data_IF_747256509452
#
_entry.id   IF_747256509452
#
_cell.length_a   1.000
_cell.length_b   1.000
_cell.length_c   1.000
_cell.angle_alpha   90.00
_cell.angle_beta   90.00
_cell.angle_gamma   90.00
#
_symmetry.space_group_name_H-M   'P 1'
#
loop_
_entity.id
_entity.type
_entity.pdbx_description
1 polymer ?
#
# COMPACT_ATOMS: atom_id res chain seq x y z
N UNK A 1 13.93 -25.94 -37.89
CA UNK A 1 12.78 -25.95 -38.12
C UNK A 1 11.92 -25.17 -37.14
N UNK A 2 11.07 -24.17 -36.73
CA UNK A 2 10.62 -23.54 -35.68
C UNK A 2 9.35 -24.21 -35.77
N UNK A 3 8.93 -24.38 -34.27
CA UNK A 3 7.24 -24.62 -33.85
C UNK A 3 6.96 -24.02 -33.21
N UNK A 4 5.93 -22.87 -34.34
CA UNK A 4 5.29 -21.98 -33.52
C UNK A 4 4.19 -22.82 -32.84
N UNK A 5 3.79 -22.03 -31.50
CA UNK A 5 2.49 -22.28 -30.83
C UNK A 5 2.35 -21.39 -30.59
N UNK A 6 0.90 -20.89 -31.47
CA UNK A 6 -0.38 -20.38 -31.35
C UNK A 6 -0.09 -19.00 -31.13
N UNK A 7 -1.12 -18.48 -30.59
CA UNK A 7 -2.32 -17.19 -30.50
C UNK A 7 -2.03 -17.27 -28.93
N UNK A 8 -1.36 -17.70 -28.07
CA UNK A 8 -0.77 -17.28 -26.57
C UNK A 8 0.36 -16.35 -26.27
N UNK A 9 -0.13 -15.75 -25.58
CA UNK A 9 0.84 -14.39 -25.37
C UNK A 9 2.38 -15.16 -24.68
N UNK A 10 3.42 -14.73 -25.16
CA UNK A 10 4.32 -15.12 -25.07
C UNK A 10 5.34 -14.73 -23.66
N UNK A 11 5.17 -15.95 -22.93
CA UNK A 11 5.50 -15.47 -21.48
C UNK A 11 6.77 -15.63 -21.43
N UNK A 12 7.66 -15.63 -22.15
CA UNK A 12 9.17 -15.34 -21.91
C UNK A 12 9.93 -14.58 -21.64
N UNK A 13 9.11 -13.25 -21.12
CA UNK A 13 10.16 -12.17 -20.50
C UNK A 13 9.50 -11.56 -18.80
N UNK A 14 8.57 -13.55 -18.58
CA UNK A 14 9.12 -13.37 -17.20
C UNK A 14 10.42 -14.15 -16.40
N UNK A 15 11.08 -13.35 -16.33
CA UNK A 15 12.31 -13.67 -15.86
C UNK A 15 12.63 -14.63 -14.57
N UNK A 16 12.00 -15.80 -14.24
CA UNK A 16 11.72 -16.64 -13.63
C UNK A 16 12.69 -16.79 -12.51
N UNK A 17 13.82 -16.25 -12.72
CA UNK A 17 14.85 -16.27 -11.69
C UNK A 17 14.68 -14.92 -10.86
N UNK A 18 13.80 -14.33 -10.89
CA UNK A 18 13.51 -12.76 -10.18
C UNK A 18 12.40 -13.87 -9.11
N UNK A 19 11.76 -14.56 -9.19
CA UNK A 19 10.65 -15.42 -8.57
C UNK A 19 12.00 -16.51 -7.79
N UNK A 20 12.69 -16.55 -7.86
CA UNK A 20 13.66 -18.10 -6.71
C UNK A 20 14.21 -16.77 -5.94
N UNK A 21 14.46 -15.29 -6.14
CA UNK A 21 15.22 -14.66 -4.94
C UNK A 21 14.31 -13.47 -4.24
N UNK A 22 12.77 -13.76 -4.91
CA UNK A 22 12.01 -13.52 -4.23
C UNK A 22 11.65 -13.82 -2.50
N UNK A 23 11.30 -12.83 -1.97
CA UNK A 23 10.79 -13.56 -0.49
C UNK A 23 9.24 -14.03 -0.50
N UNK A 24 8.79 -14.46 0.42
CA UNK A 24 7.15 -15.33 0.08
C UNK A 24 6.18 -14.20 -0.08
N UNK A 25 6.34 -13.08 0.36
CA UNK A 25 5.24 -12.19 0.08
C UNK A 25 5.29 -11.73 -1.40
N UNK A 26 6.31 -11.27 -2.12
CA UNK A 26 6.44 -10.83 -2.89
C UNK A 26 5.85 -11.71 -4.22
N UNK A 27 5.83 -12.89 -3.97
CA UNK A 27 5.60 -14.37 -4.66
C UNK A 27 4.27 -14.31 -4.68
N UNK A 28 3.49 -13.98 -3.36
CA UNK A 28 2.34 -13.62 -3.04
C UNK A 28 1.62 -12.71 -3.79
N UNK A 29 1.68 -11.70 -3.57
CA UNK A 29 1.49 -10.52 -4.23
C UNK A 29 1.76 -10.98 -5.92
N UNK A 30 2.59 -11.98 -6.53
CA UNK A 30 2.29 -11.46 -7.74
C UNK A 30 1.43 -12.83 -8.03
N UNK A 31 0.87 -13.75 -7.67
CA UNK A 31 -0.19 -14.66 -7.53
C UNK A 31 -1.20 -14.34 -7.84
N UNK A 32 -1.52 -13.34 -5.99
CA UNK A 32 -3.08 -12.68 -5.94
C UNK A 32 -2.91 -11.35 -7.12
N UNK A 33 -2.00 -10.90 -7.74
CA UNK A 33 -2.44 -10.10 -8.96
C UNK A 33 -2.71 -10.29 -10.41
N UNK A 34 -1.84 -11.61 -10.70
CA UNK A 34 -2.31 -12.97 -11.78
C UNK A 34 -3.87 -13.13 -11.85
N UNK A 35 -4.41 -13.77 -10.49
CA UNK A 35 -5.90 -14.23 -10.33
C UNK A 35 -6.73 -13.07 -10.45
N UNK A 36 -6.14 -11.58 -10.25
CA UNK A 36 -7.22 -10.49 -10.59
C UNK A 36 -6.97 -10.27 -11.68
N UNK A 37 -6.21 -9.99 -12.65
CA UNK A 37 -5.93 -9.96 -13.82
C UNK A 37 -6.59 -10.53 -14.83
N UNK A 38 -6.65 -11.92 -14.07
CA UNK A 38 -6.88 -13.08 -15.01
C UNK A 38 -8.78 -13.22 -15.14
N UNK A 39 -9.45 -12.83 -13.95
CA UNK A 39 -11.08 -12.57 -13.04
C UNK A 39 -11.26 -11.79 -13.74
N UNK A 40 -10.56 -10.42 -13.97
CA UNK A 40 -11.15 -8.88 -14.45
C UNK A 40 -11.29 -9.35 -15.92
N UNK A 41 -10.06 -9.47 -16.92
CA UNK A 41 -10.70 -10.41 -18.07
C UNK A 41 -11.60 -10.80 -18.45
N UNK A 42 -11.99 -11.89 -17.73
CA UNK A 42 -12.98 -12.81 -18.03
C UNK A 42 -14.52 -12.18 -17.25
N UNK A 43 -14.44 -11.07 -16.93
CA UNK A 43 -15.20 -10.44 -16.01
C UNK A 43 -16.10 -11.42 -14.89
N UNK A 44 -15.40 -12.00 -13.93
CA UNK A 44 -15.52 -13.23 -13.18
C UNK A 44 -14.65 -12.25 -11.85
N UNK A 45 -15.28 -12.73 -10.78
CA UNK A 45 -14.56 -12.45 -9.54
C UNK A 45 -13.17 -13.13 -9.32
N UNK A 46 -12.42 -12.70 -8.65
CA UNK A 46 -11.01 -13.29 -8.47
C UNK A 46 -11.11 -14.05 -7.52
N UNK A 47 -10.65 -15.28 -7.42
CA UNK A 47 -10.56 -16.11 -6.19
C UNK A 47 -9.40 -16.58 -5.67
N UNK A 48 -9.30 -16.56 -4.57
CA UNK A 48 -7.65 -15.99 -3.65
C UNK A 48 -7.71 -17.35 -3.07
N UNK A 49 -6.26 -17.58 -2.82
CA UNK A 49 -5.85 -18.88 -2.48
C UNK A 49 -5.47 -18.21 -0.83
N UNK A 50 -5.95 -19.15 0.41
CA UNK A 50 -6.06 -18.76 1.38
C UNK A 50 -4.19 -18.27 1.66
N UNK A 51 -3.75 -19.35 1.21
CA UNK A 51 -1.96 -19.35 1.75
C UNK A 51 -1.32 -17.92 1.43
N UNK A 52 -1.70 -17.50 -0.10
CA UNK A 52 -1.81 -16.33 -0.92
C UNK A 52 -1.98 -14.98 0.03
N UNK A 53 -3.21 -14.89 0.41
CA UNK A 53 -3.80 -14.27 1.43
C UNK A 53 -2.66 -14.18 2.85
N UNK A 54 -3.05 -15.48 3.32
CA UNK A 54 -1.49 -15.37 4.87
C UNK A 54 -0.21 -14.57 4.37
N UNK A 55 0.27 -15.05 3.13
CA UNK A 55 1.63 -14.61 2.68
C UNK A 55 1.66 -12.92 2.74
N UNK A 56 0.35 -12.78 1.79
CA UNK A 56 0.18 -11.11 1.19
C UNK A 56 0.40 -10.35 2.72
N UNK A 57 -0.71 -10.53 3.32
CA UNK A 57 -0.65 -10.16 4.97
C UNK A 57 0.46 -10.05 6.21
N UNK A 58 0.72 -11.14 6.23
CA UNK A 58 1.67 -11.70 6.57
C UNK A 58 3.43 -10.12 6.44
N UNK A 59 3.54 -10.48 4.96
CA UNK A 59 4.37 -9.70 4.39
C UNK A 59 3.79 -8.13 4.49
N UNK A 60 2.55 -7.61 4.39
CA UNK A 60 2.40 -6.09 4.30
C UNK A 60 2.73 -6.32 5.95
N UNK A 61 2.43 -6.61 7.22
CA UNK A 61 3.08 -6.38 7.89
C UNK A 61 4.21 -6.32 8.75
N UNK A 62 5.33 -6.99 7.62
CA UNK A 62 6.32 -6.57 7.59
C UNK A 62 7.02 -5.10 6.96
N UNK A 63 6.35 -4.88 5.65
CA UNK A 63 6.31 -3.59 5.54
C UNK A 63 6.03 -2.80 5.96
N UNK A 64 5.34 -2.51 6.69
CA UNK A 64 4.90 -1.64 8.08
C UNK A 64 6.21 -1.87 9.23
N UNK A 65 7.35 -2.57 8.72
CA UNK A 65 8.00 -2.32 9.93
C UNK A 65 9.77 -2.29 9.40
N UNK A 66 9.85 -2.30 8.32
CA UNK A 66 10.96 -2.38 7.35
C UNK A 66 11.07 -0.98 6.66
N UNK A 67 10.29 -0.16 6.22
CA UNK A 67 10.39 0.96 5.30
C UNK A 67 11.16 2.34 5.84
N UNK A 68 11.10 2.02 7.36
CA UNK A 68 11.73 3.31 8.16
C UNK A 68 12.00 2.95 9.57
N UNK A 69 11.83 1.13 9.80
CA UNK A 69 11.26 1.10 10.99
C UNK A 69 12.17 0.28 12.07
N UNK A 70 13.59 0.24 11.86
CA UNK A 70 14.52 -0.57 12.45
C UNK A 70 13.73 -0.63 14.23
N UNK A 71 14.09 -2.12 14.60
CA UNK A 71 13.56 -2.68 15.99
C UNK A 71 13.62 -1.35 17.37
N UNK A 72 14.54 -0.78 16.74
CA UNK A 72 15.03 -0.15 17.89
C UNK A 72 14.63 1.60 17.72
N UNK A 73 13.30 2.13 17.56
CA UNK A 73 13.02 3.96 17.59
C UNK A 73 12.84 4.20 19.26
N UNK A 74 13.81 5.39 19.17
CA UNK A 74 13.34 5.96 20.30
C UNK A 74 12.29 6.43 20.11
N UNK A 75 11.81 6.80 21.56
CA UNK A 75 9.80 7.38 21.57
C UNK A 75 10.06 8.60 21.20
N UNK A 76 9.75 9.51 19.94
CA UNK A 76 9.50 10.51 19.60
C UNK A 76 8.06 11.42 19.46
N UNK A 77 8.04 12.18 20.14
CA UNK A 77 6.69 13.04 19.87
C UNK A 77 6.28 13.44 18.72
N UNK A 78 5.05 12.49 18.21
CA UNK A 78 4.67 13.35 16.91
C UNK A 78 4.08 11.82 16.10
N UNK A 79 2.99 12.20 15.27
CA UNK A 79 2.26 11.67 14.61
C UNK A 79 3.11 10.64 13.39
N UNK A 80 2.58 9.85 12.95
CA UNK A 80 2.96 8.96 11.65
C UNK A 80 1.94 8.94 10.63
N UNK A 81 2.19 9.38 9.52
CA UNK A 81 1.24 8.99 8.37
C UNK A 81 1.22 7.37 7.86
N UNK A 82 0.59 6.82 7.37
CA UNK A 82 0.14 5.45 6.77
C UNK A 82 -0.64 5.14 6.05
N UNK A 83 -0.61 4.43 4.88
CA UNK A 83 -1.29 3.93 3.46
C UNK A 83 -1.06 2.57 3.88
N UNK A 84 -2.39 2.54 3.31
CA UNK A 84 -2.74 0.74 3.54
C UNK A 84 -3.26 0.53 2.38
N UNK A 85 -2.76 -1.14 1.33
CA UNK A 85 -4.04 -1.13 0.18
C UNK A 85 -4.70 -2.69 0.80
N UNK A 86 -5.87 -2.81 0.12
CA UNK A 86 -6.93 -3.56 0.08
C UNK A 86 -7.14 -4.21 -1.32
N UNK A 87 -7.18 -5.10 -0.83
CA UNK A 87 -7.69 -6.17 -1.80
C UNK A 87 -9.20 -7.36 -1.58
N UNK A 88 -10.14 -7.97 -2.84
CA UNK A 88 -11.44 -8.03 -2.62
C UNK A 88 -12.14 -7.93 -3.59
N UNK A 89 -13.64 -7.84 -3.18
CA UNK A 89 -14.45 -7.71 -4.41
C UNK A 89 -13.99 -5.62 -5.11
N UNK A 90 -13.70 -5.28 -4.29
CA UNK A 90 -13.33 -3.82 -4.78
C UNK A 90 -11.82 -3.53 -4.37
N UNK A 91 -11.26 -3.71 -4.91
CA UNK A 91 -9.53 -2.50 -4.60
C UNK A 91 -10.09 -1.07 -3.94
N UNK A 92 -9.46 -0.75 -3.00
CA UNK A 92 -9.32 0.86 -2.33
C UNK A 92 -7.70 0.26 -1.53
N UNK A 93 -7.77 1.68 -1.65
CA UNK A 93 -6.56 1.99 -0.56
C UNK A 93 -7.15 3.41 0.05
N UNK A 94 -6.19 3.19 1.61
CA UNK A 94 -6.59 4.08 2.44
C UNK A 94 -5.09 5.12 3.04
N UNK A 95 -5.45 5.90 3.11
CA UNK A 95 -4.79 6.90 3.48
C UNK A 95 -4.85 7.13 4.82
N UNK A 96 -4.06 7.62 6.32
CA UNK A 96 -4.48 8.03 7.39
C UNK A 96 -3.51 8.49 7.81
N UNK A 97 -3.50 9.02 8.92
CA UNK A 97 -2.40 9.19 10.33
C UNK A 97 -3.21 8.52 11.44
N UNK A 98 -1.98 8.37 12.67
CA UNK A 98 -2.25 8.11 13.84
C UNK A 98 -1.76 8.82 14.71
N UNK A 99 -2.36 9.35 15.74
CA UNK A 99 -1.67 10.38 16.76
C UNK A 99 -0.33 9.67 17.57
N UNK A 100 0.44 10.25 18.19
CA UNK A 100 0.99 9.46 19.42
C UNK A 100 2.49 9.11 19.36
N UNK A 101 3.28 8.41 20.41
CA UNK A 101 4.35 7.68 20.09
C UNK A 101 4.73 6.64 19.84
N UNK A 102 3.72 5.90 19.90
CA UNK A 102 3.96 4.41 19.71
C UNK A 102 3.76 3.53 18.69
N UNK A 103 4.11 2.49 18.28
CA UNK A 103 3.98 1.22 17.56
C UNK A 103 2.86 0.86 17.46
N UNK A 104 2.23 0.38 18.77
CA UNK A 104 1.13 0.20 19.31
C UNK A 104 -0.09 0.62 18.35
N UNK A 105 0.00 2.09 18.80
CA UNK A 105 -0.99 2.54 18.41
C UNK A 105 -1.27 2.69 16.73
N UNK A 106 -0.14 2.49 15.92
CA UNK A 106 -0.46 2.10 14.69
C UNK A 106 -0.84 0.89 14.33
N UNK A 107 -0.05 -0.32 15.29
CA UNK A 107 -0.78 -1.42 14.88
C UNK A 107 -2.54 -2.19 14.94
N UNK A 108 -2.53 -0.97 15.98
CA UNK A 108 -4.23 -1.26 16.77
C UNK A 108 -5.13 -0.47 15.59
N UNK A 109 -4.65 0.48 15.47
CA UNK A 109 -5.55 1.08 13.90
C UNK A 109 -5.13 0.42 12.54
N UNK A 110 -4.20 0.00 12.50
CA UNK A 110 -3.95 -1.53 11.47
C UNK A 110 -5.07 -2.19 11.18
N UNK A 111 -5.03 -2.84 12.34
CA UNK A 111 -5.76 -4.21 13.39
C UNK A 111 -7.30 -4.04 12.72
N UNK A 112 -8.11 -2.58 13.51
CA UNK A 112 -9.33 -2.47 13.29
C UNK A 112 -9.68 -2.43 11.97
N UNK A 113 -8.44 -1.83 10.85
CA UNK A 113 -9.23 -1.49 9.29
C UNK A 113 -8.61 -2.62 8.84
N UNK A 114 -8.38 -3.70 9.01
CA UNK A 114 -7.99 -5.38 8.42
C UNK A 114 -9.58 -5.90 9.01
N UNK A 115 -10.21 -5.51 10.18
CA UNK A 115 -11.23 -6.27 10.81
C UNK A 115 -12.86 -5.68 9.76
N UNK A 116 -12.27 -4.47 9.98
CA UNK A 116 -13.32 -3.78 8.86
C UNK A 116 -13.62 -4.36 7.80
N UNK A 117 -12.15 -4.57 6.96
CA UNK A 117 -11.89 -4.95 5.47
C UNK A 117 -12.59 -6.38 5.32
N UNK A 118 -12.24 -7.64 6.66
CA UNK A 118 -12.73 -8.28 6.78
C UNK A 118 -13.97 -9.08 6.62
N UNK A 119 -14.85 -8.34 7.38
CA UNK A 119 -16.64 -7.56 7.05
C UNK A 119 -17.12 -7.47 5.45
N UNK A 120 -16.12 -7.15 4.47
CA UNK A 120 -16.19 -6.49 3.29
C UNK A 120 -15.98 -7.22 2.52
N UNK A 121 -15.29 -8.67 2.82
CA UNK A 121 -14.62 -9.51 2.17
C UNK A 121 -13.33 -9.35 1.45
N UNK A 122 -12.50 -8.06 1.88
CA UNK A 122 -11.52 -7.39 1.83
C UNK A 122 -10.15 -8.14 2.26
N UNK A 123 -9.21 -8.05 2.11
CA UNK A 123 -7.76 -8.34 2.78
C UNK A 123 -6.70 -6.86 2.91
N UNK A 124 -5.66 -7.14 3.96
CA UNK A 124 -4.87 -6.34 3.64
C UNK A 124 -3.58 -6.76 2.73
N UNK A 125 -3.67 -6.00 1.60
CA UNK A 125 -2.44 -6.31 0.73
C UNK A 125 -0.72 -6.03 0.03
N UNK A 126 -0.92 -4.54 0.69
CA UNK A 126 -0.27 -3.89 1.06
C UNK A 126 -0.26 -2.67 1.99
N UNK A 127 1.46 -2.40 2.70
CA UNK A 127 1.10 -1.22 3.61
C UNK A 127 2.43 -1.03 3.39
N UNK A 128 2.25 0.78 4.29
CA UNK A 128 3.38 1.72 4.48
C UNK A 128 3.36 2.06 5.16
N UNK A 129 4.12 2.81 6.24
CA UNK A 129 3.99 3.82 7.38
C UNK A 129 5.65 4.71 7.28
N UNK A 130 5.43 6.14 7.62
CA UNK A 130 6.24 6.56 8.10
C UNK A 130 6.92 6.81 9.48
N UNK A 131 8.17 6.87 9.62
CA UNK A 131 8.55 7.49 10.70
C UNK A 131 7.67 8.46 11.56
N UNK A 132 8.06 8.76 12.82
CA UNK A 132 7.17 10.09 13.47
C UNK A 132 7.70 11.14 12.75
N UNK A 133 6.71 11.96 12.36
CA UNK A 133 6.69 13.19 12.04
C UNK A 133 7.07 13.91 13.80
N UNK A 134 7.59 15.37 13.60
CA UNK A 134 8.09 16.19 14.85
C UNK A 134 6.84 16.30 15.65
N UNK A 135 5.73 16.63 15.14
CA UNK A 135 4.54 17.05 15.95
C UNK A 135 3.08 16.03 15.50
N UNK A 136 2.30 15.99 16.22
CA UNK A 136 1.06 15.71 15.17
C UNK A 136 0.23 16.18 14.45
N UNK A 137 0.51 17.57 14.25
CA UNK A 137 -0.04 18.34 13.50
C UNK A 137 1.01 18.12 12.05
N UNK A 138 1.80 18.32 12.19
CA UNK A 138 2.68 17.93 10.72
C UNK A 138 2.14 16.55 9.93
N UNK A 139 1.61 15.56 10.61
CA UNK A 139 1.49 14.42 10.47
C UNK A 139 0.21 14.95 9.52
N UNK A 140 -0.71 15.57 10.70
CA UNK A 140 -1.86 16.06 10.14
C UNK A 140 -2.39 16.59 8.99
N UNK A 141 -1.05 17.81 8.80
CA UNK A 141 -0.84 18.50 7.42
C UNK A 141 -0.38 17.38 6.24
N UNK A 142 0.79 16.64 6.12
CA UNK A 142 0.93 15.49 5.42
C UNK A 142 -0.39 15.09 4.73
N UNK A 143 -1.27 13.99 5.90
CA UNK A 143 -2.17 13.32 5.38
C UNK A 143 -3.49 14.30 4.82
N UNK A 144 -3.60 15.66 5.05
CA UNK A 144 -4.78 16.79 4.15
C UNK A 144 -3.99 17.16 3.21
N UNK A 145 -2.64 17.48 2.66
CA UNK A 145 -1.92 17.29 1.28
C UNK A 145 -1.90 16.18 0.49
N UNK A 146 -1.72 15.47 1.31
CA UNK A 146 -1.75 14.05 0.37
C UNK A 146 -3.48 13.32 -0.37
N UNK A 147 -4.52 13.58 1.02
CA UNK A 147 -5.80 13.42 0.33
C UNK A 147 -5.75 14.68 -0.59
N UNK A 148 -5.49 15.83 -0.03
CA UNK A 148 -6.02 16.94 -1.38
C UNK A 148 -5.33 16.64 -2.55
N UNK A 149 -4.19 16.02 -3.04
CA UNK A 149 -3.62 15.85 -3.85
C UNK A 149 -4.20 14.46 -5.06
N UNK A 150 -4.44 13.34 -3.92
CA UNK A 150 -5.57 12.08 -4.61
C UNK A 150 -7.06 12.67 -4.61
N UNK A 151 -7.21 13.41 -4.20
CA UNK A 151 -8.93 13.90 -4.42
C UNK A 151 -8.50 14.62 -5.90
N UNK A 152 -7.39 15.55 -6.82
CA UNK A 152 -7.13 15.62 -7.43
C UNK A 152 -7.32 14.89 -8.75
N UNK A 153 -6.99 13.23 -8.39
CA UNK A 153 -7.50 11.82 -8.92
C UNK A 153 -9.12 11.70 -9.41
N UNK A 154 -9.40 12.22 -8.81
CA UNK A 154 -10.76 11.22 -8.56
C UNK A 154 -11.85 12.15 -9.65
N UNK A 155 -12.14 11.23 -10.96
CA UNK A 155 -13.17 11.33 -11.78
C UNK A 155 -14.25 10.61 -12.10
N UNK A 156 -14.67 10.24 -10.89
CA UNK A 156 -16.54 9.43 -11.01
C UNK A 156 -16.20 7.78 -11.47
N UNK A 157 -15.23 8.03 -13.14
CA UNK A 157 -15.70 6.68 -13.52
C UNK A 157 -14.01 5.83 -13.38
N UNK A 158 -13.48 6.05 -13.19
CA UNK A 158 -12.32 4.88 -13.04
C UNK A 158 -11.67 5.36 -10.99
N UNK A 159 -12.12 6.52 -10.80
CA UNK A 159 -11.57 6.61 -9.27
C UNK A 159 -12.47 7.40 -8.70
N UNK A 160 -12.70 6.97 -7.66
CA UNK A 160 -14.04 7.53 -6.54
C UNK A 160 -13.79 7.19 -5.38
N UNK A 161 -14.04 8.04 -4.52
CA UNK A 161 -14.19 8.22 -2.71
C UNK A 161 -15.53 7.93 -2.01
N UNK A 162 -15.50 7.22 -1.51
CA UNK A 162 -16.69 7.01 -0.72
C UNK A 162 -16.73 7.74 0.66
N UNK A 163 -15.68 7.54 0.88
CA UNK A 163 -15.09 8.29 2.60
C UNK A 163 -14.09 8.89 2.72
N UNK A 164 -14.13 10.30 3.47
CA UNK A 164 -12.65 11.37 3.18
C UNK A 164 -11.51 10.44 3.46
N UNK A 165 -11.24 8.98 3.65
CA UNK A 165 -9.68 9.07 3.66
C UNK A 165 -9.85 7.34 2.65
N UNK A 166 -10.91 7.45 1.94
CA UNK A 166 -10.79 5.62 1.16
C UNK A 166 -11.36 6.22 -0.47
N UNK A 167 -10.34 5.70 -1.34
CA UNK A 167 -9.89 5.92 -2.68
C UNK A 167 -10.02 4.73 -3.30
N UNK A 168 -10.77 4.45 -4.23
CA UNK A 168 -10.93 3.69 -5.18
C UNK A 168 -10.28 3.46 -6.11
N UNK A 169 -9.35 2.13 -7.01
CA UNK A 169 -8.75 2.66 -8.39
C UNK A 169 -7.56 3.21 -8.00
N UNK A 170 -7.43 3.96 -7.16
CA UNK A 170 -5.69 4.54 -7.39
C UNK A 170 -4.64 2.91 -6.75
N UNK A 171 -3.68 2.98 -7.93
CA UNK A 171 -2.68 2.14 -7.11
C UNK A 171 -1.73 2.58 -6.11
N UNK A 172 -1.38 1.66 -5.57
CA UNK A 172 -0.80 1.51 -4.59
C UNK A 172 0.69 2.95 -4.59
N UNK A 173 1.30 2.46 -5.47
CA UNK A 173 2.15 3.47 -6.03
C UNK A 173 1.91 4.38 -6.62
N UNK A 174 1.45 4.99 -6.97
CA UNK A 174 0.72 6.15 -7.05
C UNK A 174 0.33 6.89 -5.92
N UNK A 175 -0.49 6.46 -5.00
CA UNK A 175 -0.57 7.08 -3.48
C UNK A 175 0.79 7.50 -3.19
N UNK A 176 2.03 6.27 -3.25
CA UNK A 176 2.94 6.23 -2.63
C UNK A 176 3.94 7.65 -3.11
N UNK A 177 3.54 7.86 -4.28
CA UNK A 177 4.44 8.86 -5.39
C UNK A 177 3.79 10.21 -4.75
N UNK A 178 2.16 10.41 -4.53
CA UNK A 178 1.40 11.67 -4.05
C UNK A 178 2.31 11.73 -2.27
N UNK A 179 2.31 10.72 -1.80
CA UNK A 179 3.23 11.12 -0.39
C UNK A 179 4.55 11.42 -0.83
N UNK A 180 5.09 11.03 -1.19
CA UNK A 180 6.64 11.39 -1.51
C UNK A 180 6.55 12.69 -1.93
N UNK A 181 5.72 13.03 -3.06
CA UNK A 181 5.80 14.80 -3.82
C UNK A 181 5.44 15.37 -2.07
N UNK A 182 4.53 15.34 -1.54
CA UNK A 182 3.65 15.95 -0.26
C UNK A 182 5.24 16.11 0.98
N UNK A 183 5.85 15.37 0.95
CA UNK A 183 6.71 15.24 1.89
C UNK A 183 7.79 16.40 2.21
N UNK A 184 8.55 16.92 1.29
CA UNK A 184 9.72 17.93 1.60
C UNK A 184 8.30 19.44 1.80
N UNK A 185 7.30 19.52 1.50
CA UNK A 185 6.50 20.33 1.71
C UNK A 185 5.73 20.73 3.11
N UNK A 186 6.18 19.84 4.18
CA UNK A 186 5.42 19.47 5.34
C UNK A 186 6.72 19.69 6.87
N UNK A 187 6.68 21.31 6.98
CA UNK A 187 7.95 21.49 8.32
C UNK A 187 7.36 19.79 8.80
N UNK A 188 8.41 19.42 9.39
CA UNK A 188 8.28 18.16 10.34
C UNK A 188 8.25 16.91 9.63
N UNK A 189 7.92 16.63 8.83
CA UNK A 189 7.71 15.41 8.32
C UNK A 189 9.26 15.04 7.91
N UNK A 190 9.38 13.22 8.11
CA UNK A 190 10.95 12.58 8.28
C UNK A 190 11.19 12.73 6.79
N UNK A 191 12.68 13.01 6.36
CA UNK A 191 12.90 13.11 5.28
C UNK A 191 13.58 11.97 4.76
N UNK A 192 13.36 11.72 3.85
CA UNK A 192 13.79 9.92 3.32
C UNK A 192 15.86 10.00 3.03
N UNK A 193 16.08 9.04 4.23
CA UNK A 193 17.40 9.18 4.28
C UNK A 193 18.15 8.99 2.48
N UNK A 194 19.07 9.34 2.26
CA UNK A 194 19.58 9.66 1.02
C UNK A 194 19.08 10.33 -0.06
N UNK A 195 17.97 11.08 0.24
CA UNK A 195 17.47 12.37 -0.13
C UNK A 195 17.62 13.52 -0.42
N UNK A 196 18.47 14.05 -0.98
CA UNK A 196 18.59 15.97 -0.92
C UNK A 196 17.15 16.75 -1.26
N UNK A 197 16.85 17.25 0.15
CA UNK A 197 15.51 17.94 -0.56
C UNK A 197 16.29 19.47 -0.85
N UNK A 198 15.95 20.32 -2.09
CA UNK A 198 16.36 21.74 -2.24
C UNK A 198 15.78 22.62 -0.99
N UNK A 199 16.73 23.44 -0.51
CA UNK A 199 15.93 24.22 0.37
C UNK A 199 15.41 25.71 -0.40
#
# INVERSE_FOLDING_TARGET
MTVLFGDFEDFSHLDLHLLAAADAHERAQIRLDRVRISARAQGMLPDYHRDDIAAARSGSWRLLRRDELGDEQPERLGGRLYLLAFEGLVRYIKVGMVEGRTLAALRDRVRRHEHAAEIHHCFLFDAWASQPCTTDQAAKQWEDRVLGRLNTLVNGDQVWRVHQEYFYGIPFDMAMTAIEVERPEVDGAPRHPGVVYQE
#
